data_IF_840702660651
#
_entry.id   IF_840702660651
#
_cell.length_a   1.000
_cell.length_b   1.000
_cell.length_c   1.000
_cell.angle_alpha   90.00
_cell.angle_beta   90.00
_cell.angle_gamma   90.00
#
_symmetry.space_group_name_H-M   'P 1'
#
loop_
_entity.id
_entity.type
_entity.pdbx_description
1 polymer ?
#
# COMPACT_ATOMS: atom_id res chain seq x y z
N UNK A 1 21.16 31.26 -0.50
CA UNK A 1 20.76 32.55 -0.06
C UNK A 1 20.66 32.32 1.34
N UNK A 2 19.19 31.67 1.75
CA UNK A 2 18.94 31.78 3.19
C UNK A 2 19.31 30.99 4.12
N UNK A 3 19.92 29.81 3.86
CA UNK A 3 21.29 29.21 4.79
C UNK A 3 21.94 30.30 4.79
N UNK A 4 22.72 30.61 4.32
CA UNK A 4 23.82 31.68 4.30
C UNK A 4 23.09 32.97 4.94
N UNK A 5 21.99 33.01 5.87
CA UNK A 5 21.58 33.82 6.64
C UNK A 5 20.78 33.46 7.98
N UNK A 6 21.38 31.98 8.10
CA UNK A 6 21.15 31.44 9.08
C UNK A 6 19.64 30.91 9.56
N UNK A 7 18.98 30.76 8.40
CA UNK A 7 17.95 29.64 8.31
C UNK A 7 17.79 28.27 8.70
N UNK A 8 16.64 28.08 10.05
CA UNK A 8 16.62 26.88 10.51
C UNK A 8 16.51 25.64 10.05
N UNK A 9 17.26 24.80 9.27
CA UNK A 9 17.08 23.66 8.29
C UNK A 9 15.73 22.80 9.19
N UNK A 10 15.64 22.71 10.76
CA UNK A 10 14.95 21.40 10.98
C UNK A 10 13.65 22.41 11.73
N UNK A 11 13.60 23.81 10.95
CA UNK A 11 12.39 24.39 11.46
C UNK A 11 10.56 23.37 11.31
N UNK A 12 9.97 23.37 11.79
CA UNK A 12 8.83 22.49 11.76
C UNK A 12 7.64 23.61 11.40
N UNK A 13 6.77 23.11 10.59
CA UNK A 13 4.82 23.86 10.27
C UNK A 13 4.38 23.04 10.99
N UNK A 14 3.35 23.45 11.13
CA UNK A 14 1.58 23.49 11.96
C UNK A 14 1.47 21.46 11.58
N UNK A 15 2.22 21.26 11.09
CA UNK A 15 2.24 19.81 10.15
C UNK A 15 3.44 18.72 10.99
N UNK A 16 4.47 19.96 11.53
CA UNK A 16 5.60 18.88 11.87
C UNK A 16 6.27 18.42 10.45
N UNK A 17 6.33 19.00 9.44
CA UNK A 17 6.82 18.90 8.67
C UNK A 17 7.95 19.75 8.37
N UNK A 18 9.46 19.37 8.22
CA UNK A 18 10.62 19.92 7.74
C UNK A 18 10.78 20.63 6.49
N UNK A 19 11.68 21.61 6.41
CA UNK A 19 12.30 21.66 4.80
C UNK A 19 12.74 20.23 4.12
N UNK A 20 12.85 19.38 4.93
CA UNK A 20 13.53 17.81 3.95
C UNK A 20 12.17 17.22 3.69
N UNK A 21 10.99 17.30 4.10
CA UNK A 21 9.75 16.83 3.90
C UNK A 21 9.18 16.92 2.67
N UNK A 22 9.48 18.49 2.40
CA UNK A 22 8.98 19.71 0.90
C UNK A 22 9.93 18.98 0.01
N UNK A 23 10.93 19.02 0.38
CA UNK A 23 11.84 18.79 -0.14
C UNK A 23 11.17 17.37 -1.29
N UNK A 24 10.95 16.39 -0.35
CA UNK A 24 10.99 15.29 -0.63
C UNK A 24 9.83 15.05 -1.39
N UNK A 25 9.16 15.15 -1.06
CA UNK A 25 7.55 15.09 -1.86
C UNK A 25 7.70 15.98 -3.05
N UNK A 26 7.96 16.73 -3.04
CA UNK A 26 8.24 17.53 -4.68
C UNK A 26 9.31 17.31 -5.55
N UNK A 27 10.45 15.86 -5.16
CA UNK A 27 11.29 16.04 -6.23
C UNK A 27 12.44 17.31 -6.01
N UNK A 28 12.95 17.51 -5.30
CA UNK A 28 13.89 18.98 -4.67
C UNK A 28 15.23 18.26 -4.37
N UNK A 29 15.61 17.65 -4.92
CA UNK A 29 16.98 16.45 -4.94
C UNK A 29 17.70 17.62 -4.40
N UNK A 30 18.01 18.48 -5.35
CA UNK A 30 19.06 19.16 -5.27
C UNK A 30 18.92 20.29 -3.85
N UNK A 31 18.31 21.11 -3.35
CA UNK A 31 17.97 21.25 -1.81
C UNK A 31 17.95 20.09 -0.67
N UNK A 32 17.63 18.78 -1.11
CA UNK A 32 17.43 18.13 -0.17
C UNK A 32 19.48 17.54 -0.06
N UNK A 33 20.09 17.53 -0.86
CA UNK A 33 21.82 17.63 -1.17
C UNK A 33 22.46 18.43 0.12
N UNK A 34 21.69 19.84 -0.48
CA UNK A 34 22.24 21.11 0.60
C UNK A 34 21.56 21.13 1.82
N UNK A 35 20.81 20.64 2.06
CA UNK A 35 20.50 20.75 3.63
C UNK A 35 20.31 19.41 4.85
N UNK A 36 20.63 18.24 3.40
CA UNK A 36 21.13 17.32 4.60
C UNK A 36 22.05 17.12 5.62
N UNK A 37 23.35 18.18 5.40
CA UNK A 37 24.25 17.75 6.08
C UNK A 37 24.04 18.95 7.22
N UNK A 38 23.17 19.39 7.63
CA UNK A 38 22.60 20.65 8.84
C UNK A 38 21.70 19.91 9.70
N UNK A 39 21.02 18.45 8.79
CA UNK A 39 19.76 18.52 9.90
C UNK A 39 20.28 17.40 10.67
N UNK A 40 19.58 17.64 11.95
CA UNK A 40 19.96 16.54 13.23
C UNK A 40 19.61 15.60 12.62
N UNK A 41 18.82 15.28 12.16
CA UNK A 41 18.50 13.80 11.50
C UNK A 41 16.97 14.01 10.49
N UNK A 42 18.07 12.52 9.40
CA UNK A 42 16.83 12.40 7.89
C UNK A 42 16.04 11.87 8.35
N UNK A 43 15.45 11.14 9.66
CA UNK A 43 14.49 10.37 10.29
C UNK A 43 13.62 11.24 10.91
N UNK A 44 13.20 12.41 11.00
CA UNK A 44 12.43 13.10 11.50
C UNK A 44 10.65 12.53 11.01
N UNK A 45 9.97 12.56 11.70
CA UNK A 45 8.33 11.89 10.75
C UNK A 45 7.80 13.65 10.86
N UNK A 46 6.94 13.81 10.23
CA UNK A 46 6.04 14.64 10.43
C UNK A 46 4.95 14.54 11.42
N UNK A 47 3.37 14.90 11.85
CA UNK A 47 2.31 14.72 12.67
C UNK A 47 1.81 13.64 12.58
N UNK A 48 1.69 12.91 10.86
CA UNK A 48 0.90 11.56 11.08
C UNK A 48 2.13 10.54 10.85
N UNK A 49 3.71 10.60 11.62
CA UNK A 49 4.39 9.67 11.51
C UNK A 49 5.65 9.54 10.70
N UNK A 50 5.11 10.01 9.44
CA UNK A 50 5.66 9.91 7.99
C UNK A 50 7.29 10.79 7.72
N UNK A 51 8.04 10.04 7.51
CA UNK A 51 9.42 10.59 7.56
C UNK A 51 9.54 10.90 5.71
N UNK A 52 10.94 11.57 5.28
CA UNK A 52 11.16 12.04 4.36
C UNK A 52 10.88 10.99 3.41
N UNK A 53 11.60 9.75 3.74
CA UNK A 53 11.50 8.60 2.73
C UNK A 53 9.80 7.80 2.39
N UNK A 54 8.77 8.44 3.35
CA UNK A 54 7.35 7.93 3.08
C UNK A 54 6.82 8.89 1.93
N UNK A 55 7.12 10.53 2.21
CA UNK A 55 6.80 11.59 1.25
C UNK A 55 7.25 10.98 -0.46
N UNK A 56 8.57 10.73 -0.33
CA UNK A 56 9.55 10.71 -1.78
C UNK A 56 8.85 9.22 -2.28
N UNK A 57 8.63 8.52 -1.23
CA UNK A 57 7.80 6.85 -1.55
C UNK A 57 6.46 7.18 -2.29
N UNK A 58 5.61 7.55 -1.36
CA UNK A 58 4.27 8.16 -1.80
C UNK A 58 4.31 8.97 -3.52
N UNK A 59 5.42 10.06 -3.56
CA UNK A 59 5.12 10.78 -4.85
C UNK A 59 6.40 9.94 -6.11
N UNK A 60 6.91 8.60 -5.92
CA UNK A 60 7.14 8.11 -6.88
C UNK A 60 8.70 8.35 -7.36
N UNK A 61 8.74 9.27 -6.34
CA UNK A 61 10.60 10.16 -6.74
C UNK A 61 11.91 9.12 -5.80
N UNK A 62 11.97 8.30 -7.43
CA UNK A 62 13.20 7.42 -7.19
C UNK A 62 14.67 8.00 -7.11
N UNK A 63 14.78 9.37 -7.26
CA UNK A 63 16.16 9.76 -7.33
C UNK A 63 16.56 10.43 -5.73
N UNK A 64 15.01 10.72 -5.19
CA UNK A 64 14.76 11.41 -3.78
C UNK A 64 15.22 9.99 -3.02
N UNK A 65 14.47 8.99 -3.28
CA UNK A 65 14.31 7.56 -2.50
C UNK A 65 16.06 7.13 -2.27
N UNK A 66 16.80 7.17 -3.14
CA UNK A 66 17.89 6.37 -3.05
C UNK A 66 18.94 7.97 -2.67
N UNK A 67 18.75 8.99 -2.71
CA UNK A 67 19.47 9.78 -1.80
C UNK A 67 19.54 10.06 -0.51
N UNK A 68 17.71 9.53 0.02
CA UNK A 68 17.74 9.47 1.52
C UNK A 68 18.46 8.41 2.12
N UNK A 69 18.09 7.06 1.29
CA UNK A 69 18.44 5.71 1.76
C UNK A 69 20.23 5.77 1.95
N UNK A 70 21.28 6.78 0.73
CA UNK A 70 22.45 7.14 1.15
C UNK A 70 22.94 7.77 2.31
N UNK A 71 21.93 8.67 2.68
CA UNK A 71 21.99 9.35 3.59
C UNK A 71 21.77 8.76 5.38
N UNK A 72 21.26 7.21 5.63
CA UNK A 72 20.86 6.81 6.69
C UNK A 72 19.40 7.02 6.73
N UNK A 73 18.34 7.22 6.02
CA UNK A 73 16.95 7.26 6.18
C UNK A 73 16.66 5.54 6.65
N UNK A 74 15.82 5.13 7.64
CA UNK A 74 15.71 4.34 7.81
C UNK A 74 13.94 3.69 7.05
N UNK A 75 14.94 2.39 6.07
CA UNK A 75 14.24 1.99 5.41
C UNK A 75 12.82 1.15 5.72
N UNK A 76 12.36 0.73 7.25
CA UNK A 76 11.62 0.19 7.53
C UNK A 76 10.73 1.45 8.56
N UNK A 77 10.93 2.43 8.63
CA UNK A 77 10.36 3.31 9.60
C UNK A 77 8.62 3.26 9.20
N UNK A 78 8.13 3.62 10.18
CA UNK A 78 6.48 3.51 10.09
C UNK A 78 6.01 4.71 10.38
N UNK A 79 5.00 5.01 9.99
CA UNK A 79 3.64 5.90 10.24
C UNK A 79 2.73 5.66 11.36
N UNK A 80 2.45 6.52 11.76
CA UNK A 80 1.28 6.42 12.94
C UNK A 80 0.35 5.59 12.73
N UNK A 81 -0.18 4.68 11.19
CA UNK A 81 -0.77 3.46 11.41
C UNK A 81 0.15 2.21 10.98
N UNK A 82 1.57 2.64 11.34
CA UNK A 82 2.65 1.22 11.15
C UNK A 82 2.48 1.21 9.05
N UNK A 83 2.76 1.84 8.73
CA UNK A 83 2.65 1.92 7.17
C UNK A 83 4.20 2.50 7.17
N UNK A 84 4.54 1.67 6.12
CA UNK A 84 5.76 1.84 5.78
C UNK A 84 6.18 2.67 4.65
N UNK A 85 7.39 3.05 3.79
CA UNK A 85 7.55 3.78 2.43
C UNK A 85 6.92 2.36 1.70
N UNK A 86 6.81 1.29 1.42
CA UNK A 86 6.96 0.33 0.85
C UNK A 86 5.35 0.12 0.13
N UNK A 87 4.60 0.35 1.47
CA UNK A 87 3.10 0.33 1.46
C UNK A 87 2.54 1.70 0.63
N UNK A 88 3.54 2.53 1.08
CA UNK A 88 2.78 3.89 0.54
C UNK A 88 3.28 3.54 -1.29
N UNK A 89 4.65 3.39 -1.78
CA UNK A 89 4.78 3.07 -3.13
C UNK A 89 4.09 2.12 -3.71
N UNK A 90 3.84 0.93 -3.09
CA UNK A 90 2.68 0.15 -3.74
C UNK A 90 1.39 0.37 -3.93
N UNK A 91 1.15 1.23 -3.20
CA UNK A 91 -0.50 1.85 -3.04
C UNK A 91 -1.04 2.55 -4.57
N UNK A 92 0.13 3.73 -4.71
CA UNK A 92 0.51 4.61 -5.88
C UNK A 92 0.96 4.20 -6.94
N UNK A 93 1.59 2.59 -6.99
CA UNK A 93 1.90 2.27 -8.52
C UNK A 93 3.35 2.78 -9.06
N UNK A 94 4.55 3.02 -7.66
CA UNK A 94 5.35 3.65 -8.34
C UNK A 94 6.65 1.71 -8.52
N UNK A 95 6.26 1.35 -9.26
CA UNK A 95 7.53 0.28 -9.63
C UNK A 95 8.89 -0.38 -8.74
N UNK A 96 9.29 1.08 -9.90
CA UNK A 96 10.56 1.67 -9.55
C UNK A 96 11.25 1.74 -8.74
N UNK A 97 10.09 2.32 -7.55
CA UNK A 97 10.63 2.69 -5.85
C UNK A 97 10.16 1.30 -5.28
N UNK A 98 9.63 0.14 -5.46
CA UNK A 98 8.76 -0.99 -4.60
C UNK A 98 10.87 -1.25 -5.09
N UNK A 99 10.96 -1.62 -5.98
CA UNK A 99 11.82 -2.82 -6.46
C UNK A 99 12.92 -1.75 -5.41
N UNK A 100 13.50 -0.92 -5.76
CA UNK A 100 14.16 -0.14 -4.88
C UNK A 100 14.68 -0.47 -3.54
N UNK A 101 13.72 0.18 -3.03
CA UNK A 101 13.21 -0.40 -1.32
C UNK A 101 13.31 -1.95 -1.25
N UNK A 102 13.05 -3.00 -1.74
CA UNK A 102 13.61 -3.95 -1.97
C UNK A 102 14.92 -4.45 -1.76
N UNK A 103 15.21 -4.24 -2.90
CA UNK A 103 16.97 -4.21 -2.94
C UNK A 103 17.95 -3.58 -2.16
N UNK A 104 17.05 -2.50 -1.41
CA UNK A 104 17.42 -2.10 0.03
C UNK A 104 17.36 -2.94 1.12
N UNK A 105 16.44 -3.86 1.19
CA UNK A 105 16.27 -4.39 2.39
C UNK A 105 15.18 -3.79 2.92
N UNK A 106 13.91 -3.18 2.66
CA UNK A 106 12.60 -3.23 3.25
C UNK A 106 11.79 -5.09 2.86
N UNK A 107 11.21 -4.24 4.12
CA UNK A 107 10.76 -6.38 4.97
C UNK A 107 9.65 -5.99 3.57
N UNK A 108 9.32 -6.93 3.08
CA UNK A 108 8.77 -6.85 1.91
C UNK A 108 6.78 -7.40 2.29
N UNK A 109 7.43 -8.49 3.51
CA UNK A 109 5.94 -9.27 4.15
C UNK A 109 5.11 -8.21 5.25
N UNK A 110 5.36 -6.66 5.39
CA UNK A 110 5.15 -6.23 6.42
C UNK A 110 3.92 -5.76 6.37
N UNK A 111 3.45 -5.52 7.82
CA UNK A 111 1.87 -5.48 7.95
C UNK A 111 1.92 -4.00 8.76
N UNK A 112 0.76 -3.32 8.09
CA UNK A 112 0.20 -2.24 9.02
C UNK A 112 -0.48 -2.44 10.48
N UNK A 113 -1.45 -1.50 11.19
CA UNK A 113 -1.65 -1.61 12.20
C UNK A 113 -2.84 -2.71 12.17
N UNK A 114 -3.59 -3.04 11.33
CA UNK A 114 -4.88 -3.49 10.62
C UNK A 114 -4.36 -4.88 9.58
N UNK A 115 -3.11 -5.20 9.95
CA UNK A 115 -2.66 -6.13 8.91
C UNK A 115 -2.53 -6.18 7.67
N UNK A 116 -2.73 -5.17 6.83
CA UNK A 116 -2.52 -4.82 5.47
C UNK A 116 -0.94 -5.19 5.32
N UNK A 117 -0.61 -5.59 4.04
CA UNK A 117 0.50 -6.06 3.38
C UNK A 117 0.83 -5.04 2.80
N UNK A 118 2.22 -4.86 1.81
CA UNK A 118 2.17 -4.11 0.75
C UNK A 118 1.49 -4.63 -0.42
N UNK A 119 1.22 -6.11 -0.59
CA UNK A 119 0.34 -6.84 -1.67
C UNK A 119 -1.36 -6.17 -1.71
N UNK A 120 -1.76 -6.45 -0.29
CA UNK A 120 -3.19 -5.66 -0.34
C UNK A 120 -2.77 -4.14 -0.39
N UNK A 121 -2.00 -3.14 -0.27
CA UNK A 121 -1.93 -1.88 -0.76
C UNK A 121 -2.02 -1.81 -2.20
N UNK A 122 -1.26 -2.38 -2.84
CA UNK A 122 -1.54 -2.96 -4.04
C UNK A 122 -2.60 -3.06 -5.01
N UNK A 123 -2.97 -4.07 -4.39
CA UNK A 123 -4.26 -4.68 -4.83
C UNK A 123 -5.77 -3.83 -4.36
N UNK A 124 -5.65 -2.90 -3.59
CA UNK A 124 -6.74 -2.16 -3.39
C UNK A 124 -6.99 -1.22 -4.26
N UNK A 125 -5.50 -0.29 -4.86
CA UNK A 125 -5.77 0.82 -5.53
C UNK A 125 -5.10 -0.23 -7.68
N UNK A 126 -5.10 -0.83 -7.45
CA UNK A 126 -5.37 -1.87 -9.28
C UNK A 126 -3.53 -1.53 -9.10
N UNK A 127 -3.11 -1.66 -8.69
CA UNK A 127 -1.61 -1.61 -8.82
C UNK A 127 -0.79 -3.38 -9.40
N UNK A 128 -1.30 -3.85 -10.64
CA UNK A 128 -1.01 -4.79 -11.58
C UNK A 128 0.38 -5.25 -11.85
N UNK A 129 1.55 -4.56 -11.43
CA UNK A 129 2.74 -4.71 -12.16
C UNK A 129 3.43 -4.61 -10.63
N UNK A 130 2.84 -4.16 -9.77
CA UNK A 130 3.21 -4.37 -8.22
C UNK A 130 3.08 -5.54 -7.95
N UNK A 131 1.66 -6.27 -8.14
CA UNK A 131 0.99 -6.99 -7.74
C UNK A 131 1.78 -8.46 -8.07
N UNK A 132 2.19 -8.68 -8.99
CA UNK A 132 3.23 -9.41 -10.33
C UNK A 132 4.40 -9.33 -9.62
N UNK A 133 5.36 -8.57 -9.39
CA UNK A 133 6.67 -7.87 -8.52
C UNK A 133 6.44 -8.60 -7.15
N UNK A 134 5.46 -8.49 -6.28
CA UNK A 134 5.72 -9.04 -4.99
C UNK A 134 5.10 -10.26 -5.22
N UNK A 135 4.14 -11.16 -6.14
CA UNK A 135 3.93 -12.28 -6.28
C UNK A 135 5.11 -13.14 -6.53
N UNK A 136 6.43 -12.65 -7.44
CA UNK A 136 6.86 -13.43 -7.73
C UNK A 136 7.93 -13.31 -7.13
N UNK A 137 7.95 -12.49 -5.82
CA UNK A 137 9.23 -12.65 -4.69
C UNK A 137 8.48 -13.86 -3.41
N UNK A 138 7.57 -14.45 -3.74
CA UNK A 138 6.96 -15.82 -3.28
C UNK A 138 6.30 -15.10 -1.91
N UNK A 139 5.54 -14.02 -1.92
CA UNK A 139 4.56 -13.73 -0.57
C UNK A 139 3.51 -14.68 -0.70
N UNK A 140 3.26 -14.73 0.66
CA UNK A 140 1.86 -15.43 0.80
C UNK A 140 0.75 -15.02 0.41
N UNK A 141 -0.18 -15.48 -0.82
CA UNK A 141 -0.97 -14.90 -1.67
C UNK A 141 -2.35 -14.54 -1.23
N UNK A 142 -2.66 -15.71 -0.01
CA UNK A 142 -3.78 -15.42 1.36
C UNK A 142 -3.28 -14.96 2.49
N UNK A 143 -2.58 -13.90 2.45
CA UNK A 143 -2.10 -13.61 3.70
C UNK A 143 -3.32 -12.74 4.33
N UNK A 144 -3.95 -12.89 5.77
CA UNK A 144 -4.69 -12.17 5.70
C UNK A 144 -4.55 -11.09 6.80
N UNK A 145 -5.20 -9.51 6.63
CA UNK A 145 -5.31 -8.70 7.73
C UNK A 145 -6.34 -8.97 8.92
N UNK A 146 -6.44 -8.22 9.83
CA UNK A 146 -6.79 -8.22 11.35
C UNK A 146 -8.55 -8.82 10.97
N UNK A 147 -9.29 -8.62 9.42
CA UNK A 147 -10.48 -9.05 9.71
C UNK A 147 -10.62 -10.32 8.83
N UNK A 148 -9.31 -10.80 8.74
CA UNK A 148 -9.74 -12.31 7.55
C UNK A 148 -9.81 -12.00 6.43
N UNK A 149 -9.90 -10.55 5.77
CA UNK A 149 -9.73 -10.24 4.16
C UNK A 149 -8.03 -10.45 3.78
N UNK A 150 -7.91 -11.39 2.53
CA UNK A 150 -6.82 -11.33 1.51
C UNK A 150 -6.87 -10.20 0.59
N UNK A 151 -5.53 -9.89 -0.25
CA UNK A 151 -5.96 -9.40 -1.17
C UNK A 151 -6.67 -9.27 -2.06
N UNK A 152 -7.49 -10.72 -2.15
CA UNK A 152 -8.44 -10.94 -3.55
C UNK A 152 -9.44 -10.31 -2.94
N UNK A 153 -9.98 -10.05 -1.64
CA UNK A 153 -11.07 -9.61 -1.36
C UNK A 153 -10.98 -8.25 -1.16
N UNK A 154 -9.97 -7.27 -1.21
CA UNK A 154 -9.96 -5.79 -1.07
C UNK A 154 -10.21 -5.75 -2.43
N UNK A 155 -9.63 -6.40 -3.36
CA UNK A 155 -9.14 -6.17 -5.35
C UNK A 155 -11.09 -6.11 -5.71
N UNK A 156 -11.60 -6.94 -5.27
CA UNK A 156 -13.12 -7.36 -5.56
C UNK A 156 -13.70 -6.34 -5.02
N UNK A 157 -13.55 -5.33 -3.70
CA UNK A 157 -14.69 -4.45 -3.12
C UNK A 157 -14.43 -3.25 -3.66
N UNK A 158 -12.70 -3.03 -4.40
CA UNK A 158 -12.84 -1.56 -5.37
C UNK A 158 -12.72 -2.13 -6.49
N UNK A 159 -13.59 -2.83 -6.95
CA UNK A 159 -13.30 -3.32 -8.52
C UNK A 159 -12.52 -3.25 -9.57
N UNK A 160 -11.16 -4.14 -8.96
CA UNK A 160 -9.64 -4.18 -9.69
C UNK A 160 -9.52 -5.33 -10.86
N UNK A 161 -10.65 -5.46 -11.29
CA UNK A 161 -10.58 -6.96 -12.04
C UNK A 161 -9.52 -7.71 -12.75
N UNK A 162 -8.39 -6.52 -13.49
CA UNK A 162 -7.35 -7.25 -13.69
C UNK A 162 -6.08 -7.41 -12.68
N UNK A 163 -6.96 -6.83 -11.11
CA UNK A 163 -5.64 -7.31 -10.06
C UNK A 163 -6.57 -8.79 -9.93
N UNK A 164 -7.79 -9.15 -10.20
CA UNK A 164 -8.54 -9.71 -9.51
C UNK A 164 -7.81 -11.59 -10.10
N UNK A 165 -8.03 -11.14 -11.58
CA UNK A 165 -7.82 -11.97 -12.80
C UNK A 165 -5.71 -12.27 -12.65
N UNK A 166 -5.66 -11.82 -12.46
CA UNK A 166 -3.80 -12.15 -12.28
C UNK A 166 -3.40 -12.94 -10.39
N UNK A 167 -4.36 -12.51 -9.61
CA UNK A 167 -4.50 -12.97 -8.19
C UNK A 167 -4.69 -14.58 -8.52
N UNK A 168 -5.99 -14.57 -9.40
CA UNK A 168 -6.59 -15.98 -9.42
C UNK A 168 -5.64 -17.11 -10.15
N UNK A 169 -5.05 -15.87 -11.14
CA UNK A 169 -3.67 -16.74 -11.82
C UNK A 169 -2.76 -17.27 -11.10
N UNK A 170 -2.26 -16.57 -10.56
CA UNK A 170 -1.42 -16.88 -9.25
C UNK A 170 -2.00 -18.33 -8.22
N UNK A 171 -2.90 -18.32 -8.62
CA UNK A 171 -3.71 -19.04 -7.32
C UNK A 171 -4.20 -19.27 -6.11
N UNK A 172 -4.86 -17.85 -5.99
CA UNK A 172 -5.40 -17.06 -4.93
C UNK A 172 -6.62 -18.12 -4.81
N UNK A 173 -6.69 -18.26 -3.18
CA UNK A 173 -8.47 -19.19 -3.09
C UNK A 173 -9.35 -18.10 -3.56
N UNK A 174 -10.27 -18.43 -4.33
CA UNK A 174 -11.61 -17.72 -5.07
C UNK A 174 -13.00 -17.61 -3.96
N UNK A 175 -12.83 -18.52 -3.25
CA UNK A 175 -13.56 -19.17 -1.89
C UNK A 175 -13.21 -19.33 -0.59
N UNK A 176 -11.81 -18.36 -0.11
CA UNK A 176 -11.84 -17.90 1.24
C UNK A 176 -12.74 -16.89 1.78
N UNK A 177 -13.54 -17.31 3.19
CA UNK A 177 -14.01 -16.92 4.16
C UNK A 177 -13.05 -15.41 4.63
N UNK A 178 -13.26 -14.28 5.11
CA UNK A 178 -12.92 -13.56 6.33
C UNK A 178 -13.53 -14.32 7.51
N UNK A 179 -12.99 -13.38 8.72
CA UNK A 179 -13.81 -13.52 9.79
C UNK A 179 -15.12 -13.62 10.43
N UNK A 180 -15.78 -13.04 9.34
CA UNK A 180 -17.58 -12.94 8.89
C UNK A 180 -18.09 -13.56 8.06
N UNK A 181 -17.16 -14.69 7.39
CA UNK A 181 -17.90 -15.90 6.74
C UNK A 181 -17.88 -14.61 5.17
N UNK A 182 -17.78 -13.83 5.13
CA UNK A 182 -17.64 -13.32 3.58
C UNK A 182 -16.35 -13.63 2.67
N UNK A 183 -16.73 -14.11 1.68
CA UNK A 183 -16.20 -14.47 0.55
C UNK A 183 -15.25 -13.51 -0.58
N UNK A 184 -14.82 -13.53 -1.08
CA UNK A 184 -14.29 -12.62 -2.23
C UNK A 184 -15.54 -11.59 -3.54
N UNK A 185 -16.56 -12.79 -3.17
CA UNK A 185 -17.70 -12.83 -4.36
C UNK A 185 -18.52 -12.36 -3.43
N UNK A 186 -18.65 -11.90 -1.53
CA UNK A 186 -19.39 -10.83 -1.50
C UNK A 186 -19.05 -9.77 -1.04
N UNK A 187 -17.76 -9.25 -1.48
CA UNK A 187 -17.23 -8.48 -1.34
C UNK A 187 -17.43 -7.60 -2.79
N UNK A 188 -17.53 -8.47 -4.03
CA UNK A 188 -17.98 -8.64 -5.54
C UNK A 188 -19.21 -7.68 -5.32
N UNK A 189 -20.49 -8.06 -5.06
CA UNK A 189 -21.26 -8.34 -4.82
C UNK A 189 -21.66 -6.83 -4.36
N UNK A 190 -21.04 -6.81 -3.47
CA UNK A 190 -21.42 -5.41 -2.29
C UNK A 190 -20.81 -3.71 -2.73
N UNK A 191 -20.17 -4.20 -4.04
CA UNK A 191 -19.22 -3.29 -4.94
C UNK A 191 -19.82 -2.26 -5.76
N UNK A 192 -19.44 -0.69 -5.50
CA UNK A 192 -20.48 -0.47 -6.84
C UNK A 192 -19.71 -0.91 -7.90
N UNK A 193 -18.51 -1.33 -8.69
CA UNK A 193 -17.58 -1.35 -9.62
C UNK A 193 -17.32 -3.11 -9.73
N UNK A 194 -17.99 -3.57 -9.08
CA UNK A 194 -17.62 -5.08 -8.76
C UNK A 194 -18.03 -6.38 -9.73
N UNK A 195 -18.49 -6.13 -10.65
CA UNK A 195 -19.72 -6.56 -11.76
C UNK A 195 -18.74 -7.38 -12.07
N UNK A 196 -17.61 -7.25 -13.57
CA UNK A 196 -16.35 -7.57 -13.82
C UNK A 196 -15.71 -8.60 -12.84
N UNK A 197 -15.28 -8.35 -11.38
CA UNK A 197 -14.93 -9.01 -10.17
C UNK A 197 -15.60 -10.37 -9.82
N UNK A 198 -17.00 -9.83 -10.20
CA UNK A 198 -18.07 -10.86 -9.92
C UNK A 198 -18.04 -12.00 -11.12
N UNK A 199 -18.21 -11.46 -12.34
CA UNK A 199 -18.26 -12.73 -13.47
C UNK A 199 -16.51 -13.52 -13.71
N UNK A 200 -15.72 -12.90 -13.00
CA UNK A 200 -14.35 -13.59 -12.91
C UNK A 200 -14.36 -14.64 -12.02
N UNK A 201 -14.92 -14.74 -10.57
CA UNK A 201 -14.81 -15.17 -9.38
C UNK A 201 -16.17 -16.38 -10.04
N UNK A 202 -17.13 -16.12 -10.21
CA UNK A 202 -17.94 -17.19 -11.16
C UNK A 202 -17.61 -17.89 -11.98
N UNK A 203 -16.97 -17.81 -12.53
CA UNK A 203 -16.06 -18.19 -14.21
C UNK A 203 -15.21 -19.21 -13.65
N UNK A 204 -14.22 -18.77 -12.55
CA UNK A 204 -12.85 -19.44 -11.93
C UNK A 204 -13.48 -20.47 -10.57
N UNK A 205 -14.64 -20.30 -10.68
CA UNK A 205 -15.22 -21.93 -9.26
C UNK A 205 -15.50 -20.87 -7.97
N UNK A 206 -15.64 -19.83 -7.72
CA UNK A 206 -16.35 -19.04 -6.85
C UNK A 206 -18.04 -19.89 -6.27
N UNK A 207 -18.09 -20.26 -5.43
CA UNK A 207 -19.06 -20.70 -4.54
C UNK A 207 -20.22 -19.85 -4.34
N UNK A 208 -21.25 -19.67 -5.25
CA UNK A 208 -22.60 -18.42 -4.69
C UNK A 208 -23.22 -18.59 -4.58
N UNK A 209 -23.36 -20.26 -3.53
CA UNK A 209 -24.50 -20.30 -2.59
C UNK A 209 -23.86 -20.44 -0.97
N UNK A 210 -22.69 -19.22 -0.89
CA UNK A 210 -21.88 -19.35 0.53
C UNK A 210 -23.13 -19.07 1.55
N UNK A 211 -23.51 -19.15 2.53
CA UNK A 211 -24.79 -18.44 3.30
C UNK A 211 -23.72 -17.69 4.34
N UNK A 212 -23.86 -16.42 4.51
CA UNK A 212 -23.18 -15.83 5.93
C UNK A 212 -23.90 -15.76 7.05
N UNK A 213 -23.45 -16.11 8.20
CA UNK A 213 -24.06 -15.91 9.25
C UNK A 213 -25.02 -15.04 9.50
N UNK A 214 -24.68 -13.46 9.36
CA UNK A 214 -25.29 -12.92 9.33
C UNK A 214 -26.79 -12.74 8.16
N UNK A 215 -26.60 -13.36 6.86
CA UNK A 215 -27.69 -13.30 5.88
C UNK A 215 -29.37 -13.85 5.93
N UNK A 216 -29.60 -14.13 7.14
CA UNK A 216 -30.93 -13.93 7.68
C UNK A 216 -31.65 -13.18 7.51
N UNK A 217 -31.07 -12.20 7.19
CA UNK A 217 -32.06 -10.54 6.87
C UNK A 217 -31.98 -9.55 5.60
N UNK A 218 -30.45 -10.21 4.43
CA UNK A 218 -30.52 -9.33 3.50
C UNK A 218 -30.73 -9.99 1.80
N UNK A 219 -30.75 -11.23 1.52
CA UNK A 219 -31.21 -11.78 0.80
C UNK A 219 -32.81 -12.43 0.31
N UNK A 220 -33.43 -11.74 0.51
CA UNK A 220 -35.06 -12.06 0.22
C UNK A 220 -35.27 -11.56 -0.95
N UNK A 221 -34.48 -10.14 -1.33
CA UNK A 221 -34.91 -9.81 -2.13
C UNK A 221 -33.64 -9.53 -3.45
N UNK A 222 -34.06 -10.43 -4.41
CA UNK A 222 -33.71 -10.24 -6.09
C UNK A 222 -34.35 -12.12 -6.84
N UNK A 223 -35.25 -11.99 -6.59
CA UNK A 223 -36.67 -12.83 -7.46
C UNK A 223 -37.59 -12.28 -7.59
N UNK A 224 -37.48 -11.22 -8.71
CA UNK A 224 -38.25 -10.99 -9.88
C UNK A 224 -37.85 -9.61 -10.55
#
# INVERSE_FOLDING_TARGET
VLIKHSADVNARDKNWQTPLHVAAANKAVKCAEVIIPMLSSVNVSDRGGRTALHHAALNGHIEMVNLLLAKGANINAFDKKDRRALHWAAYMGHLEVVALLINHGAEVTCKDKKGYTPLHAAASNGQINIVKHLLNLGVEIDEMNIYGNTALHIACYNGQDSVVNELIDYGANVNQPNNNGFTPLHFAAASTHGALCLELLVNNGADVNVQVKLALRLFSFALF
#
